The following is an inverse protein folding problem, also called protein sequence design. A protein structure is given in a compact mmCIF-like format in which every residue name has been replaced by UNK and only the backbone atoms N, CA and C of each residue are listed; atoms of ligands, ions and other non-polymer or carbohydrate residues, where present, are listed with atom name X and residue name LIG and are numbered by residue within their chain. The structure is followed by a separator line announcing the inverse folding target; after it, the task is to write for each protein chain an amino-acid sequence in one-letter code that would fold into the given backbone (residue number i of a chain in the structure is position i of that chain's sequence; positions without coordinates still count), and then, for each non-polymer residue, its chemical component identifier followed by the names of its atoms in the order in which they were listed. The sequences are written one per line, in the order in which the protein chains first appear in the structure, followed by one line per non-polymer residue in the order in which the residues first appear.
data_IF_001113231966
#
_entry.id   IF_001113231966
#
_cell.length_a   1.000
_cell.length_b   1.000
_cell.length_c   1.000
_cell.angle_alpha   90.00
_cell.angle_beta   90.00
_cell.angle_gamma   90.00
#
_symmetry.space_group_name_H-M   'P 1'
#
loop_
_entity.id
_entity.type
_entity.pdbx_description
1 polymer ?
#
# COMPACT_ATOMS: atom_id res chain seq x y z
N UNK A 1 1.39 11.80 -18.80
CA UNK A 1 1.32 10.19 -18.29
C UNK A 1 -0.10 9.81 -18.14
N UNK A 2 -0.20 8.77 -19.23
CA UNK A 2 -1.37 7.71 -19.02
C UNK A 2 -2.07 7.46 -17.80
N UNK A 3 -3.42 8.18 -16.90
CA UNK A 3 -3.64 7.64 -16.11
C UNK A 3 -3.93 5.87 -15.92
N UNK A 4 -4.16 5.96 -15.02
CA UNK A 4 -4.36 4.58 -14.70
C UNK A 4 -6.01 4.09 -15.12
N UNK A 5 -6.09 2.75 -15.08
CA UNK A 5 -7.73 2.44 -15.12
C UNK A 5 -8.21 2.30 -14.18
N UNK A 6 -7.70 2.00 -12.59
CA UNK A 6 -8.03 1.78 -11.85
C UNK A 6 -7.65 3.34 -10.63
N UNK A 7 -8.88 4.16 -9.92
CA UNK A 7 -8.87 4.81 -9.44
C UNK A 7 -8.22 4.44 -7.66
N UNK A 8 -8.82 3.49 -7.41
CA UNK A 8 -8.54 3.16 -5.93
C UNK A 8 -8.20 1.42 -6.06
N UNK A 9 -7.42 0.98 -5.51
CA UNK A 9 -7.35 -0.38 -5.05
C UNK A 9 -7.09 -0.24 -3.28
N UNK A 10 -8.35 -1.77 -3.53
CA UNK A 10 -8.06 -2.36 -1.64
C UNK A 10 -7.40 -3.65 -1.66
N UNK A 11 -6.45 -3.24 -0.41
CA UNK A 11 -5.47 -4.42 -0.22
C UNK A 11 -5.72 -4.96 1.27
N UNK A 12 -5.92 -5.99 0.87
CA UNK A 12 -6.15 -7.56 2.29
C UNK A 12 -4.69 -8.11 2.57
N UNK A 13 -4.13 -7.49 3.62
CA UNK A 13 -2.88 -7.87 3.83
C UNK A 13 -3.01 -8.14 6.09
N UNK A 14 -2.04 -9.10 6.07
CA UNK A 14 -1.65 -9.68 7.72
C UNK A 14 -1.60 -8.19 8.41
N UNK A 15 -2.17 -7.97 10.05
CA UNK A 15 -1.51 -7.22 10.88
C UNK A 15 -0.37 -7.49 11.45
N UNK A 16 0.35 -8.54 10.98
CA UNK A 16 1.64 -8.87 11.51
C UNK A 16 2.71 -9.01 10.35
N UNK A 17 3.64 -8.64 10.40
CA UNK A 17 4.59 -8.57 9.26
C UNK A 17 5.22 -9.51 8.78
N UNK A 18 4.94 -11.05 8.76
CA UNK A 18 4.94 -12.29 9.15
C UNK A 18 6.73 -12.61 9.35
N UNK A 19 7.07 -14.00 8.85
CA UNK A 19 8.82 -14.32 9.25
C UNK A 19 9.69 -13.70 8.25
N UNK A 20 9.58 -13.24 6.78
CA UNK A 20 9.91 -13.55 6.00
C UNK A 20 10.33 -11.87 5.71
N UNK A 21 11.43 -11.28 5.32
CA UNK A 21 11.86 -10.03 5.30
C UNK A 21 10.93 -9.89 3.87
N UNK A 22 11.01 -10.32 2.94
CA UNK A 22 10.52 -10.69 1.81
C UNK A 22 9.16 -9.70 1.46
N UNK A 23 8.31 -10.11 3.10
CA UNK A 23 6.66 -9.70 3.03
C UNK A 23 7.03 -8.36 2.87
N UNK A 24 7.75 -7.84 4.04
CA UNK A 24 8.09 -6.56 4.40
C UNK A 24 8.56 -5.93 2.93
N UNK A 25 9.43 -6.13 2.45
CA UNK A 25 9.95 -5.90 0.37
C UNK A 25 9.00 -5.86 -0.19
N UNK A 26 8.09 -6.50 -0.47
CA UNK A 26 6.90 -6.78 -1.39
C UNK A 26 5.60 -5.80 -0.52
N UNK A 27 5.47 -5.44 0.68
CA UNK A 27 4.24 -4.46 0.76
C UNK A 27 4.69 -3.07 0.32
N UNK A 28 6.24 -2.76 0.42
CA UNK A 28 6.58 -1.15 0.47
C UNK A 28 6.51 -1.18 -1.30
N UNK A 29 7.30 -2.13 -1.86
CA UNK A 29 7.19 -1.90 -3.47
C UNK A 29 5.87 -1.94 -4.02
N UNK A 30 4.90 -2.91 -3.34
CA UNK A 30 3.19 -2.31 -3.97
C UNK A 30 2.52 -1.39 -3.44
N UNK A 31 3.16 -0.39 -2.52
CA UNK A 31 2.95 0.66 -2.25
C UNK A 31 3.62 1.84 -3.09
N UNK A 32 4.97 1.81 -3.69
CA UNK A 32 5.20 2.64 -4.76
C UNK A 32 4.38 2.41 -5.92
N UNK A 33 4.55 1.13 -5.79
CA UNK A 33 3.78 1.04 -7.88
C UNK A 33 2.47 1.64 -7.81
N UNK A 34 1.49 1.53 -6.54
CA UNK A 34 0.13 2.42 -6.46
C UNK A 34 0.39 3.84 -6.79
N UNK A 35 1.58 4.00 -6.37
CA UNK A 35 2.14 5.41 -6.26
C UNK A 35 2.58 6.33 -7.73
N UNK A 36 3.07 5.38 -8.47
CA UNK A 36 3.83 5.24 -9.51
C UNK A 36 2.61 5.28 -10.62
N UNK A 37 1.82 4.08 -10.30
CA UNK A 37 0.26 4.69 -11.23
C UNK A 37 -0.66 5.54 -11.41
N UNK A 38 -0.07 6.48 -10.26
CA UNK A 38 -1.35 7.50 -9.24
C UNK A 38 -2.62 6.52 -9.02
N UNK A 39 -2.44 5.60 -8.27
CA UNK A 39 -3.74 5.02 -7.94
C UNK A 39 -3.38 4.76 -6.16
N UNK A 40 -4.96 5.25 -5.75
CA UNK A 40 -5.19 5.45 -4.59
C UNK A 40 -5.50 4.06 -3.40
N UNK A 41 -4.73 4.18 -2.01
CA UNK A 41 -5.09 2.83 -1.57
C UNK A 41 -6.52 2.73 -0.63
N UNK A 42 -7.02 1.69 -0.76
CA UNK A 42 -8.41 1.11 0.27
C UNK A 42 -7.41 0.47 1.18
N UNK A 43 -7.78 -0.21 2.58
CA UNK A 43 -7.31 -0.73 3.21
C UNK A 43 -7.83 -1.14 4.95
N UNK A 44 -7.81 -1.85 5.26
CA UNK A 44 -8.47 -2.42 7.22
C UNK A 44 -8.33 -1.19 8.26
N UNK A 45 -7.11 -0.39 7.65
CA UNK A 45 -7.29 1.12 8.57
C UNK A 45 -5.96 0.80 9.88
N UNK A 46 -5.04 -0.17 9.81
CA UNK A 46 -4.26 -0.84 10.79
C UNK A 46 -3.30 -0.22 10.32
N UNK A 47 -2.24 -0.01 11.69
CA UNK A 47 -0.85 1.43 11.67
C UNK A 47 0.53 0.13 11.71
N UNK A 48 0.20 -1.50 12.03
CA UNK A 48 0.89 -2.30 12.08
C UNK A 48 1.20 -3.07 10.66
N UNK A 49 2.45 -4.14 11.37
CA UNK A 49 2.79 -5.13 10.11
C UNK A 49 2.77 -4.72 8.87
N UNK A 50 2.20 -5.38 7.74
CA UNK A 50 2.27 -5.12 6.24
C UNK A 50 1.35 -4.55 5.99
N UNK A 51 -0.52 -4.54 6.77
CA UNK A 51 -0.84 -2.94 6.67
C UNK A 51 -0.35 -1.69 6.69
N UNK A 52 0.29 -1.24 8.22
CA UNK A 52 1.07 -0.01 8.20
C UNK A 52 2.11 0.47 7.07
N UNK A 53 3.05 -0.71 6.52
CA UNK A 53 3.82 -0.57 5.48
C UNK A 53 3.42 -0.06 4.20
N UNK A 54 2.41 -0.69 3.50
CA UNK A 54 1.76 -0.58 2.56
C UNK A 54 1.11 0.87 2.35
N UNK A 55 0.24 1.02 3.85
CA UNK A 55 -0.25 2.47 4.03
C UNK A 55 0.46 3.45 4.18
N UNK A 56 2.09 3.58 4.87
CA UNK A 56 2.48 4.66 4.78
C UNK A 56 3.36 4.45 3.30
N UNK A 57 3.66 3.59 3.04
CA UNK A 57 4.60 3.85 1.32
C UNK A 57 3.62 4.70 -0.09
N UNK A 58 2.47 4.53 0.18
CA UNK A 58 1.09 5.05 -0.62
C UNK A 58 1.19 6.66 0.29
N UNK A 59 1.10 7.00 1.29
CA UNK A 59 0.91 8.03 1.73
C UNK A 59 2.31 9.35 2.01
N UNK A 60 3.61 8.47 1.92
CA UNK A 60 5.01 9.28 1.48
C UNK A 60 4.57 9.49 0.03
N UNK A 61 4.11 8.87 -0.30
CA UNK A 61 4.16 9.36 -2.00
C UNK A 61 3.06 9.87 -2.57
N UNK A 62 2.73 10.83 -1.60
CA UNK A 62 1.40 11.40 -1.67
C UNK A 62 0.01 11.16 -2.56
N UNK A 63 0.02 9.72 -2.66
CA UNK A 63 -1.40 9.68 -2.69
C UNK A 63 -2.52 9.56 -1.59
N UNK A 64 -3.76 9.27 -1.57
CA UNK A 64 -5.11 8.86 -0.81
C UNK A 64 -4.96 7.62 -0.45
N UNK A 65 -4.96 7.30 1.04
CA UNK A 65 -5.43 6.07 1.90
C UNK A 65 -6.83 6.37 2.68
N UNK A 66 -7.55 5.16 2.73
CA UNK A 66 -8.98 5.12 3.34
C UNK A 66 -8.71 3.86 3.99
N UNK A 67 -8.72 4.01 5.31
CA UNK A 67 -8.47 3.11 6.15
C UNK A 67 -9.52 2.83 7.52
#
# INVERSE_FOLDING_TARGET
MRQSRFKRICVFCGSSQGKKRSYHDAAIELGNELVARGVDLVYGGGSIGLMGMVSQAVHDGGRHVIG
#
